data_IF_926313837272
#
_entry.id   IF_926313837272
#
_cell.length_a   1.000
_cell.length_b   1.000
_cell.length_c   1.000
_cell.angle_alpha   90.00
_cell.angle_beta   90.00
_cell.angle_gamma   90.00
#
_symmetry.space_group_name_H-M   'P 1'
#
loop_
_entity.id
_entity.type
_entity.pdbx_description
1 polymer ?
#
# COMPACT_ATOMS: atom_id res chain seq x y z
N UNK A 1 -13.48 -13.49 3.89
CA UNK A 1 -12.36 -13.85 2.84
C UNK A 1 -11.24 -14.59 3.75
N UNK A 2 -11.08 -15.11 4.35
CA UNK A 2 -10.10 -15.40 5.93
C UNK A 2 -9.90 -16.79 5.42
N UNK A 3 -8.57 -17.29 5.65
CA UNK A 3 -8.65 -19.21 4.87
C UNK A 3 -9.52 -19.94 6.51
N UNK A 4 -9.49 -19.14 7.72
CA UNK A 4 -10.48 -20.01 8.43
C UNK A 4 -11.00 -19.39 9.16
N UNK A 5 -12.10 -19.43 10.04
CA UNK A 5 -12.69 -18.38 10.98
C UNK A 5 -12.11 -17.83 12.14
N UNK A 6 -10.78 -18.44 12.81
CA UNK A 6 -9.77 -18.03 13.43
C UNK A 6 -9.13 -16.69 13.27
N UNK A 7 -8.72 -16.94 11.76
CA UNK A 7 -8.10 -15.82 10.86
C UNK A 7 -8.83 -14.51 10.75
N UNK A 8 -9.75 -14.71 10.36
CA UNK A 8 -11.20 -13.85 10.90
C UNK A 8 -11.62 -13.03 11.59
N UNK A 9 -11.87 -13.86 13.17
CA UNK A 9 -12.03 -13.26 14.16
C UNK A 9 -10.80 -12.25 14.66
N UNK A 10 -9.99 -12.67 14.44
CA UNK A 10 -8.68 -11.64 15.01
C UNK A 10 -8.83 -10.20 13.91
N UNK A 11 -9.16 -10.57 12.89
CA UNK A 11 -9.06 -9.06 11.72
C UNK A 11 -10.26 -8.41 12.80
N UNK A 12 -11.51 -8.78 12.81
CA UNK A 12 -12.15 -8.42 12.97
C UNK A 12 -12.33 -7.85 14.57
N UNK A 13 -11.64 -8.42 15.43
CA UNK A 13 -10.80 -7.82 16.76
C UNK A 13 -10.06 -7.02 16.90
N UNK A 14 -9.10 -6.79 15.80
CA UNK A 14 -8.37 -5.64 15.93
C UNK A 14 -9.15 -4.44 15.60
N UNK A 15 -10.20 -4.23 13.83
CA UNK A 15 -11.03 -3.48 14.04
C UNK A 15 -11.68 -2.88 15.50
N UNK A 16 -12.14 -3.75 16.39
CA UNK A 16 -13.20 -3.81 17.30
C UNK A 16 -12.34 -2.91 18.31
N UNK A 17 -10.95 -3.31 18.68
CA UNK A 17 -10.14 -2.59 19.18
C UNK A 17 -10.08 -1.22 19.11
N UNK A 18 -9.45 -0.90 17.84
CA UNK A 18 -9.82 0.58 17.39
C UNK A 18 -10.67 1.28 17.31
N UNK A 19 -11.93 1.04 17.24
CA UNK A 19 -13.30 1.50 17.34
C UNK A 19 -12.90 1.80 18.78
N UNK A 20 -12.55 1.01 19.46
CA UNK A 20 -13.25 1.12 21.29
C UNK A 20 -11.87 1.88 21.72
N UNK A 21 -10.76 2.43 20.90
CA UNK A 21 -9.49 2.90 21.26
C UNK A 21 -9.82 4.35 20.82
N UNK A 22 -10.84 4.89 19.57
CA UNK A 22 -10.28 5.90 19.10
C UNK A 22 -11.90 6.29 20.37
N UNK A 23 -13.13 5.99 20.47
CA UNK A 23 -14.28 6.27 21.65
C UNK A 23 -13.79 6.38 22.66
N UNK A 24 -12.86 5.98 23.64
CA UNK A 24 -11.96 5.98 24.64
C UNK A 24 -11.46 7.43 24.15
N UNK A 25 -10.86 7.79 23.75
CA UNK A 25 -10.24 9.12 23.42
C UNK A 25 -10.86 10.38 22.89
N UNK A 26 -11.81 10.10 22.29
CA UNK A 26 -12.79 11.01 22.34
C UNK A 26 -12.90 11.76 20.48
N UNK A 27 -11.97 10.45 19.95
CA UNK A 27 -11.61 10.90 18.20
C UNK A 27 -13.03 10.29 17.49
N UNK A 28 -12.51 10.56 16.38
CA UNK A 28 -13.46 10.02 15.76
C UNK A 28 -12.40 8.87 14.25
N UNK A 29 -13.06 7.79 13.90
CA UNK A 29 -12.56 7.23 12.43
C UNK A 29 -12.85 7.91 11.20
N UNK A 30 -13.87 8.72 10.97
CA UNK A 30 -14.32 9.46 9.99
C UNK A 30 -13.91 10.63 9.86
N UNK A 31 -12.02 10.82 9.91
CA UNK A 31 -11.27 11.64 9.52
C UNK A 31 -10.69 11.57 8.22
N UNK A 32 -11.26 11.04 7.28
CA UNK A 32 -10.75 10.69 5.90
C UNK A 32 -12.10 10.42 5.20
N UNK A 33 -12.01 11.27 3.99
CA UNK A 33 -10.65 11.31 2.68
C UNK A 33 -10.20 12.94 3.34
N UNK A 34 -8.82 13.22 3.56
CA UNK A 34 -8.01 14.54 3.42
C UNK A 34 -8.80 15.53 2.35
N UNK A 35 -8.81 16.82 2.94
CA UNK A 35 -9.03 17.90 1.36
C UNK A 35 -8.82 17.53 0.51
N UNK A 36 -7.23 16.94 0.41
CA UNK A 36 -6.65 16.81 -0.97
C UNK A 36 -7.22 15.42 -1.60
N UNK A 37 -7.25 14.54 -0.93
CA UNK A 37 -8.41 13.24 -1.38
C UNK A 37 -9.28 13.55 -1.98
N UNK A 38 -10.49 14.59 -1.32
CA UNK A 38 -11.69 15.34 -1.63
C UNK A 38 -11.70 15.93 -3.14
N UNK A 39 -10.17 16.72 -2.74
CA UNK A 39 -10.21 17.70 -4.39
C UNK A 39 -10.03 16.49 -5.65
N UNK A 40 -9.17 15.57 -5.25
CA UNK A 40 -9.17 14.62 -5.98
C UNK A 40 -10.16 13.54 -6.53
N UNK A 41 -11.17 13.62 -5.86
CA UNK A 41 -12.89 13.51 -6.47
C UNK A 41 -13.20 12.89 -5.10
N UNK A 42 -12.40 12.16 -4.77
CA UNK A 42 -12.95 11.33 -3.13
C UNK A 42 -14.16 11.82 -2.75
N UNK A 43 -15.07 11.05 -2.40
CA UNK A 43 -16.37 11.73 -1.44
C UNK A 43 -16.30 11.46 0.09
N UNK A 44 -16.62 9.64 -0.16
CA UNK A 44 -16.73 9.44 1.41
C UNK A 44 -15.25 8.55 1.77
N UNK A 45 -15.40 8.49 3.29
CA UNK A 45 -14.47 7.31 3.86
C UNK A 45 -14.76 6.14 3.28
N UNK A 46 -16.00 5.67 3.25
CA UNK A 46 -16.32 4.35 2.88
C UNK A 46 -15.60 4.17 0.90
N UNK A 47 -15.73 4.97 -0.06
CA UNK A 47 -15.22 4.96 -0.95
C UNK A 47 -12.97 4.86 -0.85
N UNK A 48 -12.97 5.53 -0.19
CA UNK A 48 -11.87 5.32 -0.19
C UNK A 48 -11.47 3.83 0.79
N UNK A 49 -12.01 3.31 1.56
CA UNK A 49 -12.17 2.14 1.97
C UNK A 49 -12.11 0.96 1.09
N UNK A 50 -12.89 1.24 0.29
CA UNK A 50 -13.26 0.09 -0.32
C UNK A 50 -11.98 -0.05 -1.36
N UNK A 51 -12.09 1.15 -2.03
CA UNK A 51 -10.50 0.90 -3.01
C UNK A 51 -9.18 0.59 -2.34
N UNK A 52 -9.02 0.79 -0.98
CA UNK A 52 -7.77 0.26 -0.10
C UNK A 52 -7.86 -1.78 0.08
N UNK A 53 -9.42 -1.86 -0.13
CA UNK A 53 -9.66 -3.45 0.27
C UNK A 53 -9.35 -4.20 -0.90
N UNK A 54 -9.83 -3.53 -2.11
CA UNK A 54 -9.67 -4.39 -3.28
C UNK A 54 -8.22 -4.41 -3.78
N UNK A 55 -6.75 -3.72 -3.18
CA UNK A 55 -5.66 -4.00 -3.52
C UNK A 55 -5.04 -5.46 -2.44
N UNK A 56 -5.72 -5.46 -2.20
CA UNK A 56 -5.12 -7.31 -1.22
C UNK A 56 -6.25 -8.17 -2.02
N UNK A 57 -6.41 -8.02 -3.36
CA UNK A 57 -6.56 -8.90 -4.40
C UNK A 57 -7.99 -9.98 -3.85
N UNK A 58 -7.90 -11.50 -4.53
CA UNK A 58 -8.97 -12.14 -4.15
C UNK A 58 -8.41 -13.84 -3.33
N UNK A 59 -7.23 -13.19 -3.25
CA UNK A 59 -6.91 -14.91 -2.00
C UNK A 59 -6.75 -14.04 -0.47
N UNK A 60 -7.17 -16.15 0.11
CA UNK A 60 -7.67 -15.74 1.00
C UNK A 60 -6.35 -15.31 2.07
N UNK A 61 -7.18 -14.19 3.45
CA UNK A 61 -6.47 -13.68 4.53
C UNK A 61 -6.12 -15.14 5.39
N UNK A 62 -4.32 -15.02 4.82
CA UNK A 62 -3.92 -16.36 5.71
C UNK A 62 -3.51 -15.89 7.12
N UNK A 63 -3.01 -14.31 7.37
CA UNK A 63 -2.94 -13.99 8.50
C UNK A 63 -3.11 -13.00 9.25
N UNK A 64 -3.19 -12.30 10.05
CA UNK A 64 -2.79 -11.51 10.91
C UNK A 64 -2.26 -10.63 11.86
N UNK A 65 -1.27 -9.36 12.12
CA UNK A 65 -0.16 -9.00 12.56
C UNK A 65 -0.51 -7.95 13.56
N UNK A 66 0.14 -7.85 14.61
CA UNK A 66 0.16 -6.35 14.94
C UNK A 66 1.58 -5.41 13.98
N UNK A 67 1.73 -4.55 14.46
CA UNK A 67 2.65 -3.44 13.88
C UNK A 67 3.94 -4.06 13.93
N UNK A 68 5.13 -4.20 13.27
CA UNK A 68 6.33 -4.70 13.18
C UNK A 68 6.02 -6.57 13.81
N UNK A 69 5.62 -7.05 14.27
CA UNK A 69 5.69 -9.09 14.36
C UNK A 69 5.90 -9.34 12.74
N UNK A 70 7.14 -10.58 13.42
CA UNK A 70 7.62 -11.20 12.31
C UNK A 70 6.76 -11.99 11.61
N UNK A 71 6.34 -11.95 10.59
CA UNK A 71 5.72 -12.42 9.66
C UNK A 71 5.99 -13.82 9.18
N UNK A 72 5.14 -14.89 9.74
CA UNK A 72 5.14 -16.18 9.65
C UNK A 72 4.57 -16.98 8.34
N UNK A 73 3.23 -16.61 7.93
CA UNK A 73 2.50 -16.95 7.41
C UNK A 73 2.93 -16.78 5.54
N UNK A 74 2.52 -17.78 4.69
CA UNK A 74 2.80 -17.56 3.30
C UNK A 74 1.58 -17.00 2.89
N UNK A 75 1.39 -16.55 2.12
CA UNK A 75 0.33 -15.55 1.11
C UNK A 75 -0.21 -14.19 1.62
N UNK A 76 -1.46 -14.12 1.10
CA UNK A 76 -2.12 -12.69 1.59
C UNK A 76 -2.09 -12.60 3.05
N UNK A 77 -0.96 -11.56 4.03
CA UNK A 77 -1.32 -11.22 5.06
C UNK A 77 -1.67 -9.99 5.58
N UNK A 78 -2.37 -9.51 6.40
CA UNK A 78 -2.99 -8.26 7.55
C UNK A 78 -1.77 -7.52 8.24
N UNK A 79 -1.15 -6.42 8.61
CA UNK A 79 -0.35 -6.35 9.28
C UNK A 79 -0.73 -5.01 9.82
N UNK A 80 -1.33 -4.62 11.62
CA UNK A 80 -2.04 -3.53 11.60
C UNK A 80 -0.47 -2.38 11.71
N UNK A 81 -0.97 -1.16 11.13
CA UNK A 81 0.01 -0.41 10.34
C UNK A 81 -0.62 1.03 11.24
N UNK A 82 0.55 1.67 11.46
CA UNK A 82 0.02 3.66 11.30
C UNK A 82 -0.33 4.06 10.34
N UNK A 83 -1.41 5.06 9.37
CA UNK A 83 -1.71 5.94 8.33
C UNK A 83 -0.72 6.58 7.80
N UNK A 84 0.96 6.29 8.26
CA UNK A 84 1.58 7.28 8.22
C UNK A 84 3.06 6.36 7.28
N UNK A 85 3.33 7.11 5.88
CA UNK A 85 3.73 5.89 5.21
C UNK A 85 5.15 5.65 5.69
N UNK A 86 6.22 6.41 6.05
CA UNK A 86 7.45 5.74 6.74
C UNK A 86 7.21 5.09 7.85
N UNK A 87 6.39 5.33 8.73
CA UNK A 87 6.14 4.75 10.05
C UNK A 87 5.69 2.94 9.21
N UNK A 88 4.68 3.14 8.52
CA UNK A 88 4.19 1.72 8.48
C UNK A 88 4.44 0.91 7.68
N UNK A 89 5.73 1.63 6.69
CA UNK A 89 6.63 0.57 5.82
C UNK A 89 7.80 0.36 6.79
N UNK A 90 8.24 1.04 7.39
CA UNK A 90 9.12 0.76 8.89
C UNK A 90 8.86 -0.62 9.51
N UNK A 91 7.76 -0.71 10.00
CA UNK A 91 7.21 -1.91 10.43
C UNK A 91 6.97 -3.29 10.01
N UNK A 92 6.45 -2.77 8.31
CA UNK A 92 6.43 -4.17 7.48
C UNK A 92 7.84 -4.51 7.35
N UNK A 93 8.98 -3.82 6.84
CA UNK A 93 9.93 -4.31 6.90
C UNK A 93 10.55 -5.39 7.82
N UNK A 94 10.37 -4.68 9.32
CA UNK A 94 10.73 -5.46 10.40
C UNK A 94 10.37 -6.40 10.51
N UNK A 95 8.86 -6.30 10.22
CA UNK A 95 8.00 -7.97 10.04
C UNK A 95 8.52 -8.81 8.97
N UNK A 96 9.69 -8.43 7.95
CA UNK A 96 10.12 -9.32 7.10
C UNK A 96 10.05 -8.88 5.94
N UNK A 97 9.02 -7.96 5.25
CA UNK A 97 9.19 -7.18 4.08
C UNK A 97 10.33 -6.87 3.54
N UNK A 98 10.71 -7.22 2.44
CA UNK A 98 11.97 -7.28 1.92
C UNK A 98 12.05 -6.53 0.35
N UNK A 99 10.44 -5.88 -0.16
CA UNK A 99 10.53 -5.65 -1.44
C UNK A 99 8.89 -5.16 -0.99
N UNK A 100 8.90 -3.22 -1.05
CA UNK A 100 7.60 -2.54 -1.23
C UNK A 100 6.98 -2.26 -2.58
N UNK A 101 5.87 -2.39 -2.43
CA UNK A 101 5.26 -1.82 -3.72
C UNK A 101 4.24 -0.60 -3.48
N UNK A 102 4.61 0.70 -3.35
CA UNK A 102 3.98 1.60 -2.91
C UNK A 102 3.05 2.46 -4.35
N UNK A 103 1.78 2.36 -4.07
CA UNK A 103 0.50 3.13 -4.98
C UNK A 103 0.18 4.49 -3.99
N UNK A 104 -0.19 5.40 -4.81
CA UNK A 104 0.03 6.78 -4.62
C UNK A 104 -0.56 7.27 -5.69
N UNK A 105 -1.66 8.35 -5.30
CA UNK A 105 -2.81 9.28 -6.05
C UNK A 105 -1.75 10.43 -6.22
N UNK A 106 -1.56 11.20 -5.19
CA UNK A 106 -0.87 12.40 -4.89
C UNK A 106 0.38 13.21 -5.23
N UNK A 107 1.14 11.55 -5.04
CA UNK A 107 2.78 11.30 -4.96
C UNK A 107 3.44 11.12 -3.65
N UNK A 108 4.73 10.89 -4.01
CA UNK A 108 5.37 10.48 -2.56
C UNK A 108 6.82 10.54 -3.10
N UNK A 109 7.49 11.03 -2.45
CA UNK A 109 9.18 11.09 -2.35
C UNK A 109 9.53 9.94 -1.03
N UNK A 110 8.54 9.50 -0.36
CA UNK A 110 8.93 8.36 0.28
C UNK A 110 10.05 6.69 -1.01
N UNK A 111 10.80 6.39 -0.25
CA UNK A 111 11.24 5.46 -0.42
C UNK A 111 12.11 4.71 1.31
N UNK A 112 12.64 3.32 0.45
CA UNK A 112 13.16 2.76 1.63
C UNK A 112 14.73 2.22 1.45
N UNK A 113 15.92 2.29 1.92
CA UNK A 113 17.21 1.50 1.72
C UNK A 113 17.17 -0.06 1.90
N UNK A 114 16.28 -0.70 3.08
CA UNK A 114 16.10 -1.76 3.49
C UNK A 114 15.54 -2.86 2.68
N UNK A 115 14.33 -1.99 2.04
CA UNK A 115 13.68 -2.80 0.98
C UNK A 115 13.29 -1.98 -0.28
N UNK A 116 13.83 -2.14 -1.35
CA UNK A 116 13.41 -1.42 -2.30
C UNK A 116 12.18 -1.31 -2.28
N UNK A 117 11.77 -0.18 -3.08
CA UNK A 117 10.39 0.54 -3.36
C UNK A 117 9.99 0.75 -4.70
N UNK A 118 9.08 -0.20 -5.28
CA UNK A 118 8.45 -0.18 -6.50
C UNK A 118 7.46 1.40 -6.09
N UNK A 119 7.51 2.53 -7.33
CA UNK A 119 6.35 3.44 -6.68
C UNK A 119 5.16 3.34 -8.17
N UNK A 120 4.30 2.97 -7.75
CA UNK A 120 2.92 2.99 -8.73
C UNK A 120 2.07 3.96 -8.88
N UNK A 121 2.26 4.93 -9.70
CA UNK A 121 1.48 6.16 -10.14
C UNK A 121 0.05 5.78 -10.22
N UNK A 122 -1.28 5.98 -9.21
CA UNK A 122 -2.61 5.69 -10.42
C UNK A 122 -3.44 6.47 -11.04
N UNK A 123 -2.52 7.81 -11.27
CA UNK A 123 -3.00 8.77 -12.46
C UNK A 123 -1.49 9.33 -13.08
N UNK A 124 -2.26 9.71 -14.41
CA UNK A 124 -0.83 10.07 -15.43
C UNK A 124 -0.54 11.27 -15.17
N UNK A 125 -1.30 12.24 -14.65
CA UNK A 125 -0.85 13.76 -14.13
C UNK A 125 -0.24 13.96 -13.78
N UNK A 126 -0.59 13.25 -12.63
CA UNK A 126 0.82 12.93 -11.56
C UNK A 126 2.11 12.04 -11.66
N UNK A 127 2.09 11.07 -12.23
CA UNK A 127 3.34 10.26 -13.07
C UNK A 127 4.27 11.05 -13.77
N UNK A 128 3.29 12.00 -14.51
CA UNK A 128 4.04 13.04 -15.51
C UNK A 128 5.00 14.23 -14.47
N UNK A 129 4.44 14.55 -13.58
CA UNK A 129 4.52 15.91 -12.64
C UNK A 129 5.85 15.27 -12.20
N UNK A 130 5.42 13.56 -11.28
CA UNK A 130 6.76 13.24 -10.63
C UNK A 130 7.77 12.48 -11.24
N UNK A 131 7.72 12.47 -12.55
CA UNK A 131 8.55 11.23 -13.38
C UNK A 131 9.87 10.48 -12.97
N UNK A 132 10.60 11.12 -12.16
CA UNK A 132 11.84 11.10 -11.22
C UNK A 132 11.19 10.10 -10.15
N UNK A 133 10.43 10.31 -9.83
CA UNK A 133 10.37 9.64 -8.31
C UNK A 133 9.18 8.84 -8.43
N UNK A 134 8.65 8.07 -9.80
CA UNK A 134 7.68 6.96 -10.13
C UNK A 134 8.08 6.11 -11.18
N UNK A 135 8.34 4.73 -10.64
CA UNK A 135 8.60 3.17 -11.49
C UNK A 135 7.59 3.16 -12.31
N UNK A 136 5.87 3.41 -12.29
CA UNK A 136 4.83 2.49 -12.79
C UNK A 136 4.05 3.71 -12.87
N UNK A 137 3.36 4.18 -14.52
CA UNK A 137 2.16 4.83 -14.63
C UNK A 137 1.23 3.60 -14.83
N UNK A 138 0.26 3.54 -13.11
CA UNK A 138 -0.88 3.09 -13.50
C UNK A 138 -2.61 3.98 -14.39
N UNK A 139 -1.73 5.39 -13.96
CA UNK A 139 -2.97 6.14 -14.75
C UNK A 139 -3.59 5.52 -16.14
N UNK A 140 -2.84 5.03 -16.92
CA UNK A 140 -3.24 4.94 -18.52
C UNK A 140 -3.65 3.49 -19.02
N UNK A 141 -4.45 3.15 -17.43
CA UNK A 141 -5.75 2.25 -17.60
C UNK A 141 -7.05 3.03 -17.82
N UNK A 142 -6.88 3.90 -17.38
CA UNK A 142 -7.85 5.00 -17.01
C UNK A 142 -7.90 5.47 -18.13
N UNK A 143 -6.79 6.06 -19.03
CA UNK A 143 -6.29 6.68 -20.51
C UNK A 143 -6.87 6.15 -21.67
N UNK A 144 -7.21 4.50 -21.36
CA UNK A 144 -7.30 3.78 -22.19
C UNK A 144 -6.25 3.46 -22.95
N UNK A 145 -5.28 3.01 -22.61
CA UNK A 145 -4.05 2.42 -23.22
C UNK A 145 -3.61 1.23 -22.77
N UNK A 146 -3.51 0.65 -21.99
CA UNK A 146 -3.64 -0.72 -21.01
C UNK A 146 -4.75 -1.48 -20.16
N UNK A 147 -4.70 -2.62 -20.71
CA UNK A 147 -5.64 -2.97 -19.94
C UNK A 147 -5.37 -3.60 -18.26
N UNK A 148 -5.94 -3.95 -17.31
CA UNK A 148 -5.28 -4.23 -16.08
C UNK A 148 -4.68 -5.50 -15.45
N UNK A 149 -4.58 -6.15 -16.57
CA UNK A 149 -4.00 -7.31 -16.97
C UNK A 149 -2.32 -7.10 -17.40
N UNK A 150 -2.64 -5.88 -18.84
CA UNK A 150 -1.16 -6.29 -18.74
C UNK A 150 -0.54 -5.35 -17.68
N UNK A 151 -0.96 -4.37 -17.52
CA UNK A 151 -0.64 -2.92 -16.17
C UNK A 151 0.17 -4.22 -15.16
N UNK A 152 -0.87 -5.36 -14.73
CA UNK A 152 -0.39 -6.19 -14.10
C UNK A 152 0.85 -7.32 -14.46
N UNK A 153 1.11 -7.58 -15.09
CA UNK A 153 1.88 -8.06 -15.81
C UNK A 153 3.35 -7.40 -15.66
N UNK A 154 3.35 -6.17 -16.08
CA UNK A 154 4.24 -5.03 -16.21
C UNK A 154 4.71 -5.29 -14.90
N UNK A 155 3.73 -4.87 -13.48
CA UNK A 155 4.34 -4.95 -12.27
C UNK A 155 5.09 -5.75 -12.39
N UNK A 156 4.55 -7.20 -12.28
CA UNK A 156 5.20 -8.63 -11.87
C UNK A 156 6.35 -8.65 -12.59
N UNK A 157 6.91 -8.11 -13.50
CA UNK A 157 8.23 -8.28 -13.88
C UNK A 157 9.07 -6.99 -13.44
N UNK A 158 8.26 -6.15 -13.06
CA UNK A 158 9.11 -5.40 -12.65
C UNK A 158 9.55 -5.79 -11.13
N UNK A 159 8.58 -6.30 -10.27
CA UNK A 159 8.83 -7.03 -8.83
C UNK A 159 10.41 -7.56 -8.90
N UNK A 160 9.91 -8.55 -10.23
CA UNK A 160 11.16 -9.66 -10.61
C UNK A 160 12.22 -9.26 -10.66
N UNK A 161 12.25 -8.48 -11.59
CA UNK A 161 13.88 -7.46 -11.99
C UNK A 161 14.14 -6.88 -10.94
N UNK A 162 13.70 -5.41 -10.19
CA UNK A 162 14.73 -4.84 -8.81
C UNK A 162 14.25 -6.48 -7.47
N UNK A 163 13.92 -7.34 -7.19
CA UNK A 163 14.13 -8.76 -6.77
C UNK A 163 15.49 -9.24 -7.15
N UNK A 164 15.99 -9.34 -8.44
CA UNK A 164 17.00 -9.65 -8.60
C UNK A 164 18.33 -8.69 -8.63
N UNK A 165 17.96 -7.17 -8.28
CA UNK A 165 18.96 -6.52 -7.78
C UNK A 165 19.07 -5.25 -8.68
N UNK A 166 17.97 -5.08 -9.63
CA UNK A 166 17.83 -3.73 -10.56
C UNK A 166 17.54 -2.51 -9.71
N UNK A 167 17.65 -1.75 -9.85
CA UNK A 167 17.38 -0.31 -9.06
C UNK A 167 15.94 0.31 -9.48
N UNK A 168 15.05 0.35 -8.21
CA UNK A 168 13.66 1.47 -8.50
C UNK A 168 14.19 2.52 -8.42
N UNK A 169 13.50 3.38 -8.91
CA UNK A 169 13.76 5.26 -9.62
C UNK A 169 14.42 5.78 -8.32
N UNK A 170 14.05 5.68 -6.89
CA UNK A 170 14.46 6.26 -5.65
C UNK A 170 15.90 6.02 -5.42
N UNK A 171 16.19 4.68 -6.14
CA UNK A 171 17.76 4.10 -5.50
C UNK A 171 18.58 4.65 -7.02
N UNK A 172 18.22 5.57 -7.63
CA UNK A 172 19.05 6.33 -8.71
C UNK A 172 19.03 7.79 -8.37
N UNK A 173 17.85 8.07 -7.68
CA UNK A 173 18.39 9.80 -7.51
C UNK A 173 18.44 9.64 -5.91
N UNK A 174 18.76 9.11 -4.89
CA UNK A 174 18.98 9.45 -3.93
C UNK A 174 20.66 9.07 -3.48
N UNK A 175 20.99 10.39 -2.96
CA UNK A 175 22.18 10.42 -3.05
C UNK A 175 23.01 9.11 -2.50
N UNK A 176 24.35 9.06 -2.75
CA UNK A 176 24.79 7.65 -1.95
C UNK A 176 25.43 8.31 -0.82
N UNK A 177 25.52 7.94 0.03
CA UNK A 177 25.95 8.26 1.55
C UNK A 177 27.39 8.24 1.42
#
# INVERSE_FOLDING_TARGET
RSINQVTGEKLVNLVKWWEDYTRRNKGSMDNNPSPGNKKGGLTTILEKSLGASVKGGNTPLMGVYKYADVVKARGFVFMDSPGYDPASVTGQIAGGCNLVCFTTGRGSAFGSKPAPTIKLATNTEMYSRMKDDMDVNCGDILDGHHSVEEKGRQIYEMILKVASGEKSCLLYTSPSP
#
